data_IF_393997655772
#
_entry.id   IF_393997655772
#
_cell.length_a   1.000
_cell.length_b   1.000
_cell.length_c   1.000
_cell.angle_alpha   90.00
_cell.angle_beta   90.00
_cell.angle_gamma   90.00
#
_symmetry.space_group_name_H-M   'P 1'
#
loop_
_entity.id
_entity.type
_entity.pdbx_description
1 polymer ?
#
# COMPACT_ATOMS: atom_id res chain seq x y z
N UNK A 1 -35.24 -16.90 -5.60
CA UNK A 1 -34.67 -17.96 -5.08
C UNK A 1 -33.13 -17.85 -4.97
N UNK A 2 -32.60 -16.86 -3.76
CA UNK A 2 -31.15 -15.88 -3.84
C UNK A 2 -29.90 -17.18 -3.79
N UNK A 3 -30.13 -17.30 -5.13
CA UNK A 3 -28.70 -18.32 -4.80
C UNK A 3 -27.28 -17.34 -4.17
N UNK A 4 -26.18 -18.26 -3.18
CA UNK A 4 -25.19 -17.20 -3.11
C UNK A 4 -24.44 -16.96 -3.93
N UNK A 5 -23.31 -15.86 -4.03
CA UNK A 5 -22.54 -15.82 -4.92
C UNK A 5 -21.73 -16.85 -4.91
N UNK A 6 -20.89 -17.07 -5.99
CA UNK A 6 -19.46 -17.73 -5.73
C UNK A 6 -18.13 -17.43 -5.93
N UNK A 7 -17.89 -15.99 -5.57
CA UNK A 7 -16.84 -15.26 -5.67
C UNK A 7 -16.23 -15.38 -3.98
N UNK A 8 -14.79 -15.56 -4.58
CA UNK A 8 -13.90 -15.75 -3.33
C UNK A 8 -13.48 -14.63 -2.69
N UNK A 9 -12.80 -14.60 -1.09
CA UNK A 9 -11.74 -13.40 -0.80
C UNK A 9 -11.00 -13.75 -0.27
N UNK A 10 -10.66 -14.70 -0.88
CA UNK A 10 -9.32 -15.58 -0.34
C UNK A 10 -7.87 -14.97 -0.29
N UNK A 11 -7.55 -13.98 -1.57
CA UNK A 11 -6.36 -13.73 -1.99
C UNK A 11 -6.01 -11.84 -1.02
N UNK A 12 -7.64 -11.77 -0.28
CA UNK A 12 -7.74 -10.62 0.44
C UNK A 12 -7.12 -11.15 1.69
N UNK A 13 -6.99 -11.74 2.46
CA UNK A 13 -6.71 -12.57 3.49
C UNK A 13 -4.96 -12.89 3.45
N UNK A 14 -4.62 -13.08 2.00
CA UNK A 14 -2.94 -13.11 2.04
C UNK A 14 -2.15 -11.70 2.53
N UNK A 15 -3.07 -10.42 2.03
CA UNK A 15 -2.15 -9.12 2.91
C UNK A 15 -1.80 -8.98 4.20
N UNK A 16 -2.76 -9.74 5.19
CA UNK A 16 -2.37 -9.28 6.18
C UNK A 16 -1.34 -10.64 6.92
N UNK A 17 -1.20 -11.92 6.09
CA UNK A 17 -0.82 -12.43 6.37
C UNK A 17 0.75 -12.02 6.04
N UNK A 18 0.89 -11.65 4.73
CA UNK A 18 2.44 -10.91 4.52
C UNK A 18 3.28 -9.67 5.33
N UNK A 19 1.98 -9.09 5.75
CA UNK A 19 2.28 -8.09 6.90
C UNK A 19 2.86 -8.19 8.00
N UNK A 20 2.50 -9.99 8.34
CA UNK A 20 2.76 -10.33 9.60
C UNK A 20 4.28 -10.64 9.85
N UNK A 21 5.09 -10.96 8.66
CA UNK A 21 6.59 -10.81 8.35
C UNK A 21 7.16 -9.75 8.93
N UNK A 22 8.72 -10.16 9.64
CA UNK A 22 9.33 -8.84 9.53
C UNK A 22 10.11 -8.41 8.35
N UNK A 23 10.64 -9.40 7.48
CA UNK A 23 11.22 -8.95 6.20
C UNK A 23 10.08 -9.43 5.48
N UNK A 24 9.68 -8.80 3.98
CA UNK A 24 9.11 -8.73 3.15
C UNK A 24 9.99 -9.10 1.85
N UNK A 25 9.74 -9.54 1.14
CA UNK A 25 10.73 -9.28 -0.35
C UNK A 25 9.30 -8.76 -1.29
N UNK A 26 10.10 -7.62 -2.31
CA UNK A 26 9.32 -7.17 -3.30
C UNK A 26 8.47 -8.24 -4.27
N UNK A 27 9.39 -9.55 -4.55
CA UNK A 27 8.47 -10.49 -5.48
C UNK A 27 6.98 -10.99 -4.76
N UNK A 28 7.20 -10.63 -3.55
CA UNK A 28 6.05 -11.34 -2.57
C UNK A 28 4.80 -10.53 -2.23
N UNK A 29 5.18 -9.20 -2.34
CA UNK A 29 4.27 -8.27 -2.19
C UNK A 29 3.51 -8.28 -4.01
N UNK A 30 4.24 -8.12 -4.95
CA UNK A 30 3.73 -7.89 -6.35
C UNK A 30 3.01 -9.26 -6.65
N UNK A 31 3.88 -10.47 -5.94
CA UNK A 31 2.31 -11.43 -6.36
C UNK A 31 1.31 -11.49 -5.53
N UNK A 32 1.16 -11.19 -4.20
CA UNK A 32 -0.17 -10.45 -3.76
C UNK A 32 -0.84 -9.88 -4.22
N UNK A 33 -0.38 -8.53 -4.64
CA UNK A 33 -0.98 -7.36 -5.00
C UNK A 33 -1.87 -7.70 -6.24
N UNK A 34 -0.55 -8.56 -7.35
CA UNK A 34 -1.78 -9.15 -8.81
C UNK A 34 -2.75 -10.18 -8.37
N UNK A 35 -2.47 -10.86 -7.34
CA UNK A 35 -3.95 -11.75 -6.95
C UNK A 35 -4.94 -11.24 -6.55
N UNK A 36 -4.90 -10.40 -5.65
CA UNK A 36 -5.92 -9.04 -4.69
C UNK A 36 -5.97 -8.58 -6.21
N UNK A 37 -5.44 -8.05 -7.06
CA UNK A 37 -6.06 -6.72 -8.13
C UNK A 37 -7.30 -7.83 -9.29
N UNK A 38 -6.56 -8.88 -9.62
CA UNK A 38 -7.39 -10.24 -10.47
C UNK A 38 -9.03 -10.56 -9.38
N UNK A 39 -8.75 -10.50 -7.88
CA UNK A 39 -10.20 -11.22 -7.67
C UNK A 39 -10.73 -10.50 -7.24
N UNK A 40 -10.35 -9.09 -6.86
CA UNK A 40 -11.23 -7.56 -7.14
C UNK A 40 -11.39 -7.30 -8.06
N UNK A 41 -11.15 -7.24 -9.13
CA UNK A 41 -11.78 -7.51 -11.14
C UNK A 41 -12.98 -8.43 -11.04
N UNK A 42 -13.08 -9.45 -10.14
CA UNK A 42 -13.89 -10.50 -10.35
C UNK A 42 -15.18 -10.11 -9.11
N UNK A 43 -15.01 -9.70 -8.23
CA UNK A 43 -15.87 -8.68 -7.47
C UNK A 43 -16.29 -8.34 -7.98
N UNK A 44 -15.94 -7.02 -8.96
CA UNK A 44 -16.72 -5.96 -9.14
C UNK A 44 -17.41 -6.25 -10.32
N UNK A 45 -17.23 -7.05 -10.92
CA UNK A 45 -18.22 -7.57 -11.91
C UNK A 45 -19.91 -8.21 -11.18
N UNK A 46 -19.59 -8.81 -10.22
CA UNK A 46 -20.19 -9.37 -9.36
C UNK A 46 -21.32 -8.45 -9.03
N UNK A 47 -22.95 -8.46 -9.89
CA UNK A 47 -23.56 -7.65 -9.16
C UNK A 47 -24.00 -7.40 -7.94
N UNK A 48 -23.96 -8.68 -6.87
CA UNK A 48 -23.98 -8.61 -5.54
C UNK A 48 -22.87 -8.59 -4.61
N UNK A 49 -21.51 -8.69 -4.83
CA UNK A 49 -20.68 -7.98 -4.03
C UNK A 49 -20.32 -6.97 -4.21
N UNK A 50 -20.64 -6.15 -5.24
CA UNK A 50 -20.28 -5.03 -5.46
C UNK A 50 -21.23 -3.94 -4.92
N UNK A 51 -22.38 -4.24 -4.58
CA UNK A 51 -23.31 -4.00 -3.45
C UNK A 51 -23.09 -3.96 -2.18
N UNK A 52 -22.39 -5.14 -1.98
CA UNK A 52 -22.42 -5.89 -0.45
C UNK A 52 -21.40 -4.72 0.48
N UNK A 53 -21.84 -4.47 1.53
CA UNK A 53 -21.00 -3.69 2.43
C UNK A 53 -20.08 -4.56 3.01
N UNK A 54 -19.94 -5.55 3.42
CA UNK A 54 -18.72 -6.31 3.92
C UNK A 54 -17.81 -6.39 2.52
N UNK A 55 -18.23 -6.38 1.60
CA UNK A 55 -17.21 -6.71 0.20
C UNK A 55 -16.44 -5.21 0.64
N UNK A 56 -17.40 -3.58 0.61
CA UNK A 56 -16.42 -2.55 0.89
C UNK A 56 -15.64 -2.66 1.39
N UNK A 57 -15.95 -2.82 2.91
CA UNK A 57 -15.01 -3.20 4.11
C UNK A 57 -13.69 -3.66 3.73
N UNK A 58 -13.34 -4.57 3.36
CA UNK A 58 -12.83 -5.52 2.67
C UNK A 58 -11.68 -5.14 1.87
N UNK A 59 -12.45 -4.40 0.89
CA UNK A 59 -11.70 -3.69 -0.40
C UNK A 59 -11.04 -2.73 0.38
N UNK A 60 -11.59 -1.81 0.51
CA UNK A 60 -10.86 -0.72 1.59
C UNK A 60 -9.72 -0.63 2.25
N UNK A 61 -9.97 -1.98 3.25
CA UNK A 61 -8.75 -2.61 4.20
C UNK A 61 -7.70 -2.89 3.11
N UNK A 62 -8.26 -4.05 1.92
CA UNK A 62 -6.82 -4.08 1.34
C UNK A 62 -5.85 -3.14 0.63
N UNK A 63 -6.76 -2.39 0.02
CA UNK A 63 -6.35 -1.09 -0.54
C UNK A 63 -5.58 -0.05 0.19
N UNK A 64 -5.84 0.37 1.42
CA UNK A 64 -4.53 0.60 2.23
C UNK A 64 -3.69 -0.16 2.87
N UNK A 65 -4.08 -1.67 3.01
CA UNK A 65 -2.61 -2.41 3.30
C UNK A 65 -1.47 -2.32 2.05
N UNK A 66 -2.30 -2.78 0.84
CA UNK A 66 -1.57 -2.64 -0.30
C UNK A 66 -0.49 -1.50 -0.71
N UNK A 67 -1.41 -0.19 -0.40
CA UNK A 67 -0.75 1.22 -0.36
C UNK A 67 0.60 1.02 0.59
N UNK A 68 0.51 0.69 1.74
CA UNK A 68 1.33 0.27 2.73
C UNK A 68 2.44 -0.15 2.09
N UNK A 69 2.56 -1.33 1.66
CA UNK A 69 3.34 -2.49 1.12
C UNK A 69 4.00 -1.62 -0.07
N UNK A 70 3.25 -0.98 -1.30
CA UNK A 70 3.64 0.10 -2.06
C UNK A 70 4.56 0.67 -0.94
N UNK A 71 4.33 1.96 -0.23
CA UNK A 71 4.89 2.75 0.25
C UNK A 71 6.67 2.03 0.96
N UNK A 72 6.08 1.16 1.41
CA UNK A 72 7.42 -0.15 2.17
C UNK A 72 8.75 -0.47 0.99
N UNK A 73 8.20 -0.45 -0.55
CA UNK A 73 9.00 -0.71 -1.38
C UNK A 73 9.59 0.28 -2.36
N UNK A 74 9.01 1.28 -2.32
CA UNK A 74 9.14 2.83 -2.68
C UNK A 74 10.90 3.25 -1.39
N UNK A 75 10.71 3.23 -0.31
CA UNK A 75 11.56 3.26 0.59
C UNK A 75 12.54 2.55 0.88
N UNK A 76 12.45 0.93 0.48
CA UNK A 76 13.63 -0.09 0.31
C UNK A 76 14.31 0.00 -0.81
N UNK A 77 13.96 0.85 -2.41
CA UNK A 77 14.71 0.84 -3.51
C UNK A 77 15.15 1.96 -4.08
N UNK A 78 14.92 3.13 -3.12
CA UNK A 78 15.28 4.64 -3.08
C UNK A 78 14.34 5.38 -4.13
N UNK A 79 12.73 5.05 -4.14
CA UNK A 79 11.93 5.43 -5.42
C UNK A 79 11.25 6.74 -5.09
N UNK A 80 11.52 7.26 -3.83
CA UNK A 80 10.97 8.38 -3.83
C UNK A 80 12.16 9.75 -3.92
N UNK A 81 12.27 10.62 -4.32
CA UNK A 81 12.88 11.98 -4.37
C UNK A 81 12.71 12.76 -2.91
N UNK A 82 11.59 12.87 -2.27
CA UNK A 82 11.02 13.22 -1.39
C UNK A 82 11.01 12.61 -0.29
N UNK A 83 11.78 12.06 0.85
CA UNK A 83 11.53 11.63 2.29
C UNK A 83 10.04 12.57 2.54
N UNK A 84 8.98 12.11 3.07
CA UNK A 84 8.26 12.23 3.70
C UNK A 84 8.58 12.59 5.42
N UNK A 85 9.38 13.48 5.77
CA UNK A 85 10.10 13.97 6.87
C UNK A 85 8.43 14.77 7.35
N UNK A 86 7.81 13.85 8.36
CA UNK A 86 6.77 14.49 9.34
C UNK A 86 6.91 15.56 9.94
N UNK A 87 5.74 16.79 10.04
CA UNK A 87 6.32 18.18 10.55
C UNK A 87 6.41 18.04 12.13
N UNK A 88 7.77 17.92 12.27
CA UNK A 88 8.04 17.62 13.42
C UNK A 88 9.73 17.93 14.10
N UNK A 89 9.87 19.21 13.99
CA UNK A 89 10.97 19.72 15.00
C UNK A 89 12.55 19.41 13.79
N UNK A 90 12.37 20.63 12.99
CA UNK A 90 13.38 21.17 12.43
C UNK A 90 13.91 22.23 13.06
N UNK A 91 14.73 22.09 14.66
CA UNK A 91 15.75 22.94 15.08
C UNK A 91 17.16 22.56 15.83
N UNK A 92 17.76 23.18 15.28
CA UNK A 92 19.13 24.07 14.46
C UNK A 92 20.17 23.16 14.22
N UNK A 93 20.93 23.11 13.26
CA UNK A 93 22.10 22.69 13.01
C UNK A 93 23.09 23.96 13.21
N UNK A 94 23.58 24.13 13.79
CA UNK A 94 25.18 24.90 13.93
C UNK A 94 26.17 23.70 13.83
N UNK A 95 27.23 24.30 13.37
CA UNK A 95 28.56 23.45 13.37
C UNK A 95 29.26 24.11 14.06
N UNK A 96 29.92 23.06 15.41
CA UNK A 96 31.65 23.85 15.01
C UNK A 96 31.93 22.47 15.98
N UNK A 97 33.13 22.25 16.13
CA UNK A 97 34.32 21.14 16.33
C UNK A 97 34.53 20.79 17.62
N UNK A 98 35.18 19.86 18.19
CA UNK A 98 35.87 19.29 19.34
C UNK A 98 35.18 18.08 20.64
N UNK A 99 35.93 17.13 20.18
CA UNK A 99 36.75 16.57 21.55
C UNK A 99 35.93 15.51 22.91
N UNK A 100 36.32 14.48 22.81
CA UNK A 100 36.24 13.42 24.04
C UNK A 100 34.88 12.85 24.38
N UNK A 101 35.28 11.52 25.02
CA UNK A 101 35.18 10.51 25.55
C UNK A 101 34.07 10.60 26.56
N UNK A 102 33.05 9.52 26.97
CA UNK A 102 32.42 8.64 28.20
C UNK A 102 31.37 8.75 27.99
N UNK A 103 30.23 7.42 27.97
CA UNK A 103 29.50 6.69 28.79
C UNK A 103 28.19 7.54 28.48
N UNK A 104 27.56 6.48 28.26
CA UNK A 104 25.93 6.40 28.38
C UNK A 104 24.63 5.41 27.28
N UNK A 105 24.85 4.07 27.72
CA UNK A 105 23.92 3.44 27.34
C UNK A 105 22.37 4.14 27.57
N UNK A 106 21.91 4.78 26.65
CA UNK A 106 20.88 4.78 26.61
C UNK A 106 20.14 3.93 25.56
N UNK A 107 19.18 2.63 25.87
CA UNK A 107 18.20 1.97 25.19
C UNK A 107 17.02 2.96 24.98
N UNK A 108 16.98 3.62 24.32
CA UNK A 108 15.22 4.10 23.74
C UNK A 108 15.10 3.05 23.03
N UNK A 109 14.24 2.57 23.60
CA UNK A 109 12.82 1.59 23.57
C UNK A 109 11.85 2.35 22.54
N UNK A 110 12.16 2.63 21.09
CA UNK A 110 11.26 2.87 20.10
C UNK A 110 9.95 2.10 20.10
N UNK A 111 9.08 1.93 20.99
CA UNK A 111 7.51 1.05 20.78
C UNK A 111 7.29 1.67 19.12
N UNK A 112 8.36 1.49 18.05
CA UNK A 112 7.89 1.89 16.77
C UNK A 112 6.97 0.59 15.96
N UNK A 113 5.55 0.89 15.88
CA UNK A 113 4.50 0.17 15.35
C UNK A 113 5.14 -0.04 14.30
N UNK A 114 6.19 -1.24 14.10
CA UNK A 114 6.64 -2.27 13.28
C UNK A 114 5.86 -2.04 11.88
N UNK A 115 5.90 -1.23 11.11
CA UNK A 115 5.27 -1.39 9.98
C UNK A 115 6.66 -2.45 8.78
N UNK A 116 5.87 -3.00 8.14
CA UNK A 116 6.22 -3.86 7.03
C UNK A 116 7.53 -3.57 6.72
N UNK A 117 8.57 -3.25 7.01
CA UNK A 117 10.45 -3.66 6.36
C UNK A 117 10.37 -4.30 5.06
N UNK A 118 9.97 -3.90 3.54
CA UNK A 118 10.68 -4.47 2.40
C UNK A 118 11.89 -4.63 2.54
N UNK A 119 12.49 -5.62 2.43
CA UNK A 119 13.99 -5.63 2.44
C UNK A 119 14.25 -6.11 0.82
N UNK A 120 14.98 -5.16 0.48
CA UNK A 120 16.03 -4.73 -0.78
C UNK A 120 16.88 -6.05 -0.85
N UNK A 121 16.08 -6.68 -1.55
CA UNK A 121 16.21 -8.14 -2.16
C UNK A 121 16.73 -8.40 -3.54
N UNK A 122 18.02 -9.10 -4.08
CA UNK A 122 18.60 -9.14 -5.01
C UNK A 122 17.59 -9.55 -6.18
N UNK A 123 17.28 -8.72 -7.40
CA UNK A 123 16.06 -8.64 -7.94
C UNK A 123 16.43 -10.01 -9.29
N UNK A 124 15.39 -10.95 -10.00
CA UNK A 124 15.87 -11.60 -11.18
C UNK A 124 15.05 -11.50 -11.75
N UNK A 125 15.65 -11.01 -13.34
CA UNK A 125 14.85 -11.10 -14.78
C UNK A 125 15.38 -12.81 -15.66
N UNK A 126 14.41 -13.52 -15.36
CA UNK A 126 14.65 -14.71 -15.31
C UNK A 126 15.91 -15.46 -15.07
N UNK A 127 16.85 -15.48 -16.01
CA UNK A 127 18.41 -16.02 -15.74
C UNK A 127 19.26 -14.64 -15.21
N UNK A 128 18.70 -13.44 -15.18
CA UNK A 128 19.92 -12.57 -15.15
C UNK A 128 19.34 -11.87 -13.30
N UNK A 129 20.77 -12.10 -13.02
CA UNK A 129 20.86 -11.16 -11.37
C UNK A 129 20.91 -9.46 -11.97
N UNK A 130 19.83 -8.80 -11.27
CA UNK A 130 19.61 -7.41 -11.07
C UNK A 130 20.40 -6.82 -9.74
N UNK A 131 21.35 -5.59 -9.71
CA UNK A 131 21.70 -5.41 -8.90
C UNK A 131 21.77 -3.58 -8.63
N UNK A 132 21.57 -3.10 -7.95
CA UNK A 132 22.05 -1.43 -7.68
C UNK A 132 21.01 -0.44 -9.07
N UNK A 133 21.45 0.18 -9.82
CA UNK A 133 20.35 1.02 -10.38
C UNK A 133 19.56 -0.22 -11.82
N UNK A 134 19.46 -0.94 -11.75
CA UNK A 134 19.10 -2.10 -12.93
C UNK A 134 18.01 -2.62 -12.07
N UNK A 135 17.96 -3.46 -10.75
CA UNK A 135 16.94 -3.56 -9.82
C UNK A 135 16.12 -2.27 -9.41
N UNK A 136 16.83 -1.34 -9.25
CA UNK A 136 15.92 0.05 -8.78
C UNK A 136 15.19 0.24 -9.69
N UNK A 137 15.57 0.43 -11.57
CA UNK A 137 14.86 0.49 -12.68
C UNK A 137 13.68 -0.55 -12.61
N UNK A 138 14.12 -1.67 -12.13
CA UNK A 138 13.08 -3.17 -12.58
C UNK A 138 11.89 -2.95 -11.02
N UNK A 139 12.18 -2.30 -9.99
CA UNK A 139 11.42 -2.00 -9.01
C UNK A 139 10.28 -0.72 -9.49
N UNK A 140 10.90 0.18 -10.16
CA UNK A 140 9.98 1.24 -10.38
C UNK A 140 9.20 0.96 -11.43
N UNK A 141 9.46 0.59 -12.32
CA UNK A 141 8.57 -0.69 -13.80
C UNK A 141 7.57 -1.17 -13.26
N UNK A 142 7.52 -2.21 -11.99
CA UNK A 142 6.58 -3.25 -11.70
C UNK A 142 5.81 -2.04 -10.71
N UNK A 143 6.10 -1.07 -9.77
CA UNK A 143 5.87 -0.97 -8.92
C UNK A 143 4.46 0.40 -9.72
N UNK A 144 5.16 1.36 -10.46
CA UNK A 144 4.49 1.76 -11.31
C UNK A 144 2.92 1.32 -12.05
N UNK A 145 3.43 -0.07 -12.42
CA UNK A 145 2.27 -0.77 -13.49
C UNK A 145 1.26 -1.34 -11.94
N UNK A 146 1.73 -1.78 -11.06
CA UNK A 146 0.60 -2.08 -9.94
C UNK A 146 0.11 -0.56 -9.11
N UNK A 147 0.74 0.44 -8.91
CA UNK A 147 0.09 1.55 -8.21
C UNK A 147 -1.32 2.00 -9.45
N UNK A 148 -0.93 1.86 -10.86
CA UNK A 148 -2.07 2.58 -11.72
C UNK A 148 -2.91 1.37 -12.17
N UNK A 149 -2.76 0.05 -11.56
CA UNK A 149 -3.33 -0.75 -11.60
C UNK A 149 -4.62 -0.47 -10.34
N UNK A 150 -4.13 -0.65 -9.21
CA UNK A 150 -4.56 -0.45 -8.14
C UNK A 150 -5.76 1.25 -8.18
N UNK A 151 -4.81 1.67 -8.56
CA UNK A 151 -6.08 3.26 -9.33
C UNK A 151 -7.18 2.94 -10.14
N UNK A 152 -6.77 2.14 -11.09
CA UNK A 152 -8.27 2.25 -11.99
C UNK A 152 -9.16 1.07 -11.26
N UNK A 153 -8.55 0.55 -10.50
CA UNK A 153 -9.81 -0.72 -9.42
C UNK A 153 -10.25 0.34 -8.69
N UNK A 154 -9.94 0.78 -7.90
CA UNK A 154 -10.51 1.92 -6.59
C UNK A 154 -10.89 3.06 -7.26
N UNK A 155 -10.76 3.83 -8.47
CA UNK A 155 -11.72 4.66 -8.87
C UNK A 155 -13.63 3.98 -9.54
N UNK A 156 -12.93 2.56 -9.92
CA UNK A 156 -14.33 1.85 -10.63
C UNK A 156 -15.38 1.77 -9.34
N UNK A 157 -14.35 1.03 -8.55
CA UNK A 157 -15.33 0.42 -7.06
C UNK A 157 -16.19 1.43 -6.37
N UNK A 158 -15.19 2.77 -6.37
CA UNK A 158 -16.01 4.29 -6.17
C UNK A 158 -16.94 4.54 -6.54
N UNK A 159 -16.85 4.60 -7.77
CA UNK A 159 -18.16 5.40 -8.83
C UNK A 159 -18.72 3.67 -8.75
N UNK A 160 -18.96 2.87 -8.46
CA UNK A 160 -19.86 1.75 -8.44
C UNK A 160 -20.31 1.83 -7.14
N UNK A 161 -20.06 1.92 -6.13
CA UNK A 161 -20.11 2.07 -4.31
C UNK A 161 -20.91 3.45 -3.95
N UNK A 162 -20.70 4.01 -4.16
CA UNK A 162 -21.42 5.37 -4.30
C UNK A 162 -21.41 6.61 -5.62
N UNK A 163 -21.50 5.66 -6.67
CA UNK A 163 -22.17 6.66 -7.90
C UNK A 163 -23.93 6.96 -7.52
N UNK A 164 -24.46 6.17 -7.10
CA UNK A 164 -25.70 6.17 -6.81
C UNK A 164 -26.41 6.78 -5.73
N UNK A 165 -26.71 8.35 -5.64
CA UNK A 165 -26.41 9.22 -4.45
C UNK A 165 -27.92 9.32 -4.13
N UNK A 166 -28.69 8.10 -3.89
CA UNK A 166 -30.08 7.81 -3.29
C UNK A 166 -30.18 7.43 -2.45
N UNK A 167 -29.64 7.51 -1.30
CA UNK A 167 -29.57 6.82 -0.04
C UNK A 167 -29.71 8.10 0.94
N UNK A 168 -31.27 8.33 1.16
CA UNK A 168 -31.34 9.32 2.32
C UNK A 168 -30.93 8.99 4.15
N UNK A 169 -30.00 8.28 4.33
CA UNK A 169 -29.39 7.80 5.12
C UNK A 169 -28.35 7.06 5.32
N UNK A 170 -26.95 7.86 5.13
CA UNK A 170 -25.29 6.83 4.87
C UNK A 170 -25.54 6.76 6.61
N UNK A 171 -25.58 5.26 6.84
CA UNK A 171 -25.25 4.56 7.97
C UNK A 171 -23.57 5.56 8.14
N UNK A 172 -23.20 5.96 9.45
CA UNK A 172 -21.66 6.03 9.99
C UNK A 172 -20.67 5.47 9.73
N UNK A 173 -20.67 3.95 9.44
CA UNK A 173 -19.82 3.15 8.92
C UNK A 173 -19.45 3.02 7.39
N UNK A 174 -20.36 3.66 6.77
CA UNK A 174 -20.34 3.54 4.85
C UNK A 174 -19.55 5.23 5.00
N UNK A 175 -20.20 6.38 5.35
CA UNK A 175 -19.65 7.67 5.75
C UNK A 175 -18.12 7.39 5.70
N UNK A 176 -17.68 6.89 7.17
CA UNK A 176 -16.35 6.06 7.80
C UNK A 176 -15.43 5.65 6.37
N UNK A 177 -15.78 4.55 4.94
CA UNK A 177 -15.69 3.56 4.48
C UNK A 177 -15.46 4.74 3.24
N UNK A 178 -16.04 5.74 2.40
CA UNK A 178 -16.34 6.27 2.03
C UNK A 178 -15.19 7.40 2.09
N UNK A 179 -15.00 7.93 3.52
CA UNK A 179 -13.56 8.51 3.65
C UNK A 179 -12.09 8.53 3.44
N UNK A 180 -12.00 7.08 3.78
CA UNK A 180 -10.94 6.22 4.10
C UNK A 180 -10.78 6.08 2.51
N UNK A 181 -11.43 5.60 1.95
CA UNK A 181 -11.46 5.31 0.39
C UNK A 181 -10.84 6.22 -0.35
N UNK A 182 -11.39 8.09 -0.04
CA UNK A 182 -10.79 8.55 -0.52
C UNK A 182 -9.26 9.38 -0.06
N UNK A 183 -9.41 9.13 0.81
CA UNK A 183 -7.83 9.24 1.55
C UNK A 183 -6.53 8.19 0.90
N UNK A 184 -7.28 7.16 1.10
CA UNK A 184 -6.16 6.41 -0.22
C UNK A 184 -6.04 6.29 -1.61
N UNK A 185 -6.87 7.22 -2.05
CA UNK A 185 -7.02 7.59 -3.14
C UNK A 185 -5.99 8.75 -3.55
N UNK A 186 -5.99 9.58 -2.30
CA UNK A 186 -5.13 10.60 -2.18
C UNK A 186 -3.56 10.69 -2.05
N UNK A 187 -3.56 9.35 -0.97
CA UNK A 187 -2.50 9.15 -0.83
C UNK A 187 -1.46 7.98 -2.34
N UNK A 188 -2.27 7.54 -2.94
CA UNK A 188 -2.19 6.66 -4.20
C UNK A 188 -1.47 7.67 -5.06
N UNK A 189 -2.23 8.83 -4.88
CA UNK A 189 -1.93 10.00 -5.95
C UNK A 189 -0.42 10.32 -6.31
N UNK A 190 -0.31 10.61 -4.66
CA UNK A 190 1.03 11.10 -3.83
C UNK A 190 2.24 10.26 -4.11
N UNK A 191 1.85 8.89 -4.35
CA UNK A 191 2.70 8.06 -4.39
C UNK A 191 2.84 7.77 -5.61
N UNK A 192 2.04 7.39 -6.68
CA UNK A 192 2.40 7.86 -8.04
C UNK A 192 2.93 8.70 -8.61
N UNK A 193 3.01 9.82 -7.59
CA UNK A 193 3.77 11.24 -8.63
C UNK A 193 5.32 11.30 -8.09
N UNK A 194 4.96 10.47 -7.06
CA UNK A 194 6.47 10.09 -6.58
C UNK A 194 7.50 9.27 -7.27
N UNK A 195 6.95 8.51 -7.75
CA UNK A 195 7.47 7.18 -8.68
C UNK A 195 7.57 7.73 -9.96
N UNK A 196 6.60 9.08 -10.86
CA UNK A 196 7.20 9.62 -11.86
C UNK A 196 8.23 10.15 -12.32
N UNK A 197 8.95 9.71 -13.26
CA UNK A 197 10.32 10.18 -13.58
C UNK A 197 10.03 12.23 -14.48
#
# INVERSE_FOLDING_TARGET
MNQPCSCSFSAFEAVPELQKQTQIDFESILRVSTRVSDQWAEIIGCERCRTDFTTLVIITTAAERLLTLYTAVCKAYGLSEKQFDPPGNRLDAHPHESTSSAEGATATTQTGTTYPVCAHSMMKFGKLSLEGDDARLLAHVLLSRSLVRLGELLESYTCLAFGDNTITSKDDVVVACESSLVETMEKLTLLVAQVKI
#
